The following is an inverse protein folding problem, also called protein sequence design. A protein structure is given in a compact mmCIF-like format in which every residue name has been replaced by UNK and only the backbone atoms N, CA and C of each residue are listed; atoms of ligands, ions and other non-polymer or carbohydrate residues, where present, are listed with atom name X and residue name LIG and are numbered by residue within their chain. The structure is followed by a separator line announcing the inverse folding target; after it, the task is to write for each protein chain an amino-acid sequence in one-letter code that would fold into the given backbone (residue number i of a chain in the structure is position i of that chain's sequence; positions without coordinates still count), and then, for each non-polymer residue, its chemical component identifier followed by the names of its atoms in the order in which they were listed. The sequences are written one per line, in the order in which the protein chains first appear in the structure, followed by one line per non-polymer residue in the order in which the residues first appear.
data_IF_518982114880
#
_entry.id   IF_518982114880
#
_cell.length_a   1.000
_cell.length_b   1.000
_cell.length_c   1.000
_cell.angle_alpha   90.00
_cell.angle_beta   90.00
_cell.angle_gamma   90.00
#
_symmetry.space_group_name_H-M   'P 1'
#
loop_
_entity.id
_entity.type
_entity.pdbx_description
1 polymer ?
#
# COMPACT_ATOMS: atom_id res chain seq x y z
N UNK A 1 -15.35 -10.75 -59.25
CA UNK A 1 -14.62 -10.02 -59.41
C UNK A 1 -14.44 -9.22 -57.85
N UNK A 2 -12.99 -9.84 -57.20
CA UNK A 2 -12.67 -9.61 -56.07
C UNK A 2 -13.18 -8.02 -55.75
N UNK A 3 -13.57 -7.35 -54.68
CA UNK A 3 -13.49 -5.89 -53.99
C UNK A 3 -11.97 -5.91 -53.30
N UNK A 4 -11.13 -5.33 -53.73
CA UNK A 4 -10.25 -4.64 -52.80
C UNK A 4 -10.98 -3.97 -51.82
N UNK A 5 -11.12 -3.97 -50.73
CA UNK A 5 -10.95 -2.90 -49.30
C UNK A 5 -10.13 -2.67 -49.09
N UNK A 6 -9.62 -0.86 -49.42
CA UNK A 6 -8.41 -0.62 -48.86
C UNK A 6 -8.30 -0.92 -47.50
N UNK A 7 -6.90 -1.62 -47.32
CA UNK A 7 -6.40 -1.73 -45.98
C UNK A 7 -6.25 -0.31 -44.96
N UNK A 8 -6.36 -0.21 -44.26
CA UNK A 8 -7.31 0.74 -43.47
C UNK A 8 -5.78 1.58 -42.85
N UNK A 9 -6.01 2.67 -43.58
CA UNK A 9 -4.23 4.01 -43.38
C UNK A 9 -4.32 4.18 -42.24
N UNK A 10 -3.10 3.16 -41.69
CA UNK A 10 -2.54 3.73 -40.22
C UNK A 10 -2.28 5.14 -39.84
N UNK A 11 -3.05 5.28 -38.80
CA UNK A 11 -2.61 6.84 -38.69
C UNK A 11 -0.92 7.16 -38.87
N UNK A 12 -0.44 7.94 -39.79
CA UNK A 12 1.34 8.50 -39.53
C UNK A 12 1.40 8.92 -38.37
N UNK A 13 2.43 7.57 -38.01
CA UNK A 13 3.27 7.23 -36.58
C UNK A 13 3.74 8.12 -36.45
N UNK A 14 4.33 9.36 -36.77
CA UNK A 14 5.27 10.59 -36.50
C UNK A 14 5.06 11.50 -35.69
N UNK A 15 3.71 11.62 -35.58
CA UNK A 15 3.34 12.15 -33.61
C UNK A 15 2.93 11.48 -32.77
N UNK A 16 3.08 10.03 -33.00
CA UNK A 16 2.48 9.31 -31.58
C UNK A 16 3.31 9.39 -30.74
N UNK A 17 3.62 10.15 -29.82
CA UNK A 17 4.52 9.85 -28.64
C UNK A 17 3.71 9.17 -27.50
N UNK A 18 4.15 8.14 -26.96
CA UNK A 18 3.43 7.19 -25.73
C UNK A 18 4.07 8.18 -24.64
N UNK A 19 2.55 8.43 -23.74
CA UNK A 19 2.91 9.24 -22.61
C UNK A 19 3.69 8.61 -21.62
N UNK A 20 4.30 9.48 -21.16
CA UNK A 20 5.38 8.89 -20.03
C UNK A 20 4.54 8.79 -18.69
N UNK A 21 5.32 7.89 -18.11
CA UNK A 21 4.40 7.24 -16.95
C UNK A 21 4.29 7.88 -16.16
N UNK A 22 5.17 9.19 -15.44
CA UNK A 22 4.27 10.32 -14.87
C UNK A 22 2.83 11.01 -15.55
N UNK A 23 3.13 11.06 -16.79
CA UNK A 23 1.83 11.84 -17.19
C UNK A 23 0.66 11.28 -17.14
N UNK A 24 0.43 9.82 -16.87
CA UNK A 24 -0.37 8.64 -16.80
C UNK A 24 -0.83 8.50 -15.51
N UNK A 25 0.30 9.10 -14.96
CA UNK A 25 -0.14 9.09 -13.09
C UNK A 25 -0.76 10.59 -12.61
N UNK A 26 -0.61 11.54 -13.42
CA UNK A 26 -1.08 13.13 -13.28
C UNK A 26 -2.65 13.38 -13.16
N UNK A 27 -2.78 12.41 -14.67
CA UNK A 27 -4.04 12.54 -15.39
C UNK A 27 -5.05 11.69 -14.12
N UNK A 28 -4.26 10.54 -13.88
CA UNK A 28 -4.98 9.29 -13.07
C UNK A 28 -5.75 10.39 -11.48
N UNK A 29 -4.40 10.69 -10.65
CA UNK A 29 -4.73 12.16 -10.01
C UNK A 29 -5.54 12.86 -10.47
N UNK A 30 -5.98 13.63 -11.17
CA UNK A 30 -6.74 14.60 -12.19
C UNK A 30 -8.11 13.71 -11.73
N UNK A 31 -8.02 12.76 -12.42
CA UNK A 31 -9.24 12.35 -12.39
C UNK A 31 -10.23 11.28 -11.42
N UNK A 32 -9.41 11.87 -10.04
CA UNK A 32 -9.86 11.19 -9.12
C UNK A 32 -11.32 11.40 -8.46
N UNK A 33 -11.30 12.56 -8.37
CA UNK A 33 -13.08 13.29 -7.94
C UNK A 33 -14.11 13.11 -8.87
N UNK A 34 -13.60 13.17 -9.91
CA UNK A 34 -14.66 12.49 -11.10
C UNK A 34 -15.40 11.01 -11.19
N UNK A 35 -14.15 9.97 -10.99
CA UNK A 35 -14.32 8.57 -10.65
C UNK A 35 -14.81 8.72 -9.23
N UNK A 36 -14.53 9.14 -8.30
CA UNK A 36 -15.68 8.85 -7.19
C UNK A 36 -17.03 9.39 -6.98
N UNK A 37 -17.30 10.41 -8.09
CA UNK A 37 -18.42 10.98 -8.25
C UNK A 37 -19.28 9.73 -9.06
N UNK A 38 -18.90 9.56 -9.76
CA UNK A 38 -19.09 7.87 -10.90
C UNK A 38 -19.83 6.52 -10.05
N UNK A 39 -18.58 6.14 -9.19
CA UNK A 39 -18.72 5.06 -8.21
C UNK A 39 -19.94 5.27 -7.25
N UNK A 40 -20.44 6.61 -6.75
CA UNK A 40 -21.31 6.88 -5.60
C UNK A 40 -22.51 6.79 -6.22
N UNK A 41 -22.67 7.39 -8.01
CA UNK A 41 -23.96 7.42 -8.20
C UNK A 41 -23.85 5.96 -8.65
N UNK A 42 -23.34 4.90 -9.29
CA UNK A 42 -23.48 3.49 -9.65
C UNK A 42 -24.05 2.92 -8.56
N UNK A 43 -23.50 3.15 -6.97
CA UNK A 43 -23.85 2.58 -5.79
C UNK A 43 -25.31 2.71 -5.69
N UNK A 44 -25.97 4.02 -5.78
CA UNK A 44 -26.93 4.67 -5.82
C UNK A 44 -28.12 4.28 -6.50
N UNK A 45 -27.33 3.78 -7.64
CA UNK A 45 -28.49 3.91 -8.83
C UNK A 45 -29.09 2.51 -8.88
N UNK A 46 -30.50 2.51 -8.83
CA UNK A 46 -31.19 1.35 -8.56
C UNK A 46 -31.15 0.04 -9.62
N UNK A 47 -31.37 1.10 -11.12
CA UNK A 47 -31.29 0.35 -12.30
C UNK A 47 -29.67 -0.56 -12.69
N UNK A 48 -28.81 -0.43 -11.77
CA UNK A 48 -27.31 -0.61 -12.03
C UNK A 48 -27.31 -2.12 -11.44
N UNK A 49 -26.60 -3.35 -11.64
CA UNK A 49 -26.73 -4.07 -12.05
C UNK A 49 -26.13 -4.59 -10.32
N UNK A 50 -26.24 -5.43 -9.18
CA UNK A 50 -26.04 -5.53 -8.15
C UNK A 50 -24.63 -5.58 -7.80
N UNK A 51 -24.40 -6.31 -8.66
CA UNK A 51 -22.74 -6.74 -8.54
C UNK A 51 -21.84 -5.37 -8.65
N UNK A 52 -22.47 -4.37 -9.25
CA UNK A 52 -22.04 -3.43 -9.86
C UNK A 52 -21.90 -2.47 -8.86
N UNK A 53 -23.16 -2.21 -8.24
CA UNK A 53 -23.40 -1.53 -6.80
C UNK A 53 -22.20 -1.61 -5.86
N UNK A 54 -22.36 -3.55 -5.37
CA UNK A 54 -21.50 -3.68 -4.40
C UNK A 54 -19.91 -3.45 -4.83
N UNK A 55 -19.29 -3.71 -5.65
CA UNK A 55 -18.23 -3.32 -6.49
C UNK A 55 -17.93 -1.59 -6.25
N UNK A 56 -18.91 -1.00 -6.53
CA UNK A 56 -18.49 0.45 -6.15
C UNK A 56 -18.47 1.06 -4.82
N UNK A 57 -19.19 0.70 -4.04
CA UNK A 57 -19.03 0.36 -2.55
C UNK A 57 -17.89 0.02 -2.16
N UNK A 58 -17.25 -1.17 -2.14
CA UNK A 58 -16.31 -1.49 -1.93
C UNK A 58 -14.79 -0.94 -2.46
N UNK A 59 -15.27 -0.27 -3.68
CA UNK A 59 -13.68 0.64 -3.78
C UNK A 59 -13.91 2.01 -3.06
N UNK A 60 -15.31 2.35 -3.13
CA UNK A 60 -14.82 3.61 -1.99
C UNK A 60 -14.59 3.44 -0.57
N UNK A 61 -14.95 2.18 0.06
CA UNK A 61 -15.11 2.28 1.51
C UNK A 61 -12.88 1.62 1.67
N UNK A 62 -12.73 0.78 0.64
CA UNK A 62 -11.28 0.50 0.78
C UNK A 62 -10.15 1.48 0.66
N UNK A 63 -10.57 2.53 -0.19
CA UNK A 63 -9.89 3.94 -0.19
C UNK A 63 -10.18 5.04 0.96
N UNK A 64 -11.10 5.11 1.54
CA UNK A 64 -11.52 6.04 2.99
C UNK A 64 -11.18 5.16 3.99
N UNK A 65 -11.24 3.82 4.25
CA UNK A 65 -11.01 3.02 5.42
C UNK A 65 -9.95 2.24 5.26
N UNK A 66 -9.12 2.01 4.08
CA UNK A 66 -8.24 0.89 4.02
C UNK A 66 -8.80 -0.61 4.02
N UNK A 67 -7.89 -1.23 3.06
CA UNK A 67 -8.38 -2.89 3.29
C UNK A 67 -9.02 -3.44 5.09
N UNK A 68 -9.53 -4.12 5.21
CA UNK A 68 -9.34 -5.15 6.19
C UNK A 68 -7.97 -5.69 6.13
N UNK A 69 -7.49 -5.80 7.74
CA UNK A 69 -6.06 -6.26 8.24
C UNK A 69 -6.12 -7.95 7.79
N UNK A 70 -5.23 -8.21 6.82
CA UNK A 70 -5.26 -9.68 6.35
C UNK A 70 -4.97 -10.35 7.44
N UNK A 71 -5.37 -11.30 8.01
CA UNK A 71 -4.49 -12.17 9.20
C UNK A 71 -3.60 -13.12 8.52
N UNK A 72 -2.16 -12.57 9.12
CA UNK A 72 -0.78 -12.87 8.94
C UNK A 72 -0.84 -14.67 9.56
N UNK A 73 -1.07 -15.76 8.40
CA UNK A 73 -0.90 -16.77 8.92
C UNK A 73 0.22 -17.29 9.07
N UNK A 74 0.84 -16.85 9.77
CA UNK A 74 2.41 -17.55 10.10
C UNK A 74 2.39 -19.22 10.66
N UNK A 75 3.32 -19.71 10.30
CA UNK A 75 3.21 -20.99 11.04
C UNK A 75 3.43 -20.94 12.92
N UNK A 76 3.81 -19.97 13.26
CA UNK A 76 4.17 -20.23 14.56
C UNK A 76 2.88 -19.93 15.37
N UNK A 77 1.71 -19.77 15.44
CA UNK A 77 0.65 -19.25 15.97
C UNK A 77 0.30 -17.78 15.71
N UNK A 78 -0.82 -16.99 16.30
CA UNK A 78 -0.98 -15.59 16.21
C UNK A 78 0.22 -14.80 17.22
N UNK A 79 0.94 -14.06 15.61
CA UNK A 79 2.07 -12.84 16.64
C UNK A 79 1.15 -11.96 16.99
N UNK A 80 1.22 -11.40 18.23
CA UNK A 80 0.29 -9.69 18.57
C UNK A 80 1.35 -9.19 17.32
N UNK A 81 0.89 -8.09 16.67
CA UNK A 81 1.24 -7.30 15.81
C UNK A 81 1.66 -6.09 16.78
N UNK A 82 2.93 -6.01 17.50
CA UNK A 82 3.81 -5.09 17.88
C UNK A 82 4.44 -4.04 17.12
N UNK A 83 3.74 -3.60 15.99
CA UNK A 83 4.55 -2.44 15.51
C UNK A 83 4.19 -1.32 16.04
N UNK A 84 5.41 -0.62 17.11
CA UNK A 84 5.17 0.46 17.29
C UNK A 84 5.51 1.84 16.26
N UNK A 85 4.96 2.72 15.66
CA UNK A 85 5.62 3.87 14.62
C UNK A 85 5.71 4.81 15.86
N UNK A 86 6.30 5.54 15.78
CA UNK A 86 6.88 6.98 16.28
C UNK A 86 7.28 8.35 15.54
N UNK A 87 6.97 9.23 15.76
CA UNK A 87 7.04 10.54 14.65
C UNK A 87 8.15 11.05 15.14
N UNK A 88 9.18 10.88 15.05
CA UNK A 88 10.28 12.38 16.14
C UNK A 88 10.36 13.23 15.03
N UNK A 89 9.97 14.15 15.48
CA UNK A 89 10.19 15.54 14.12
C UNK A 89 11.26 17.29 14.83
N UNK A 90 11.95 16.74 14.09
CA UNK A 90 13.48 17.46 15.09
C UNK A 90 13.43 18.93 13.82
N UNK A 91 13.49 19.53 14.91
CA UNK A 91 14.34 21.19 14.38
C UNK A 91 15.11 20.66 13.44
N UNK A 92 15.49 21.62 12.42
CA UNK A 92 16.98 21.82 12.02
C UNK A 92 17.85 22.60 12.50
N UNK A 93 17.90 23.35 13.75
CA UNK A 93 18.10 24.06 14.43
C UNK A 93 19.00 23.64 15.60
N UNK A 94 18.17 22.21 15.89
CA UNK A 94 18.61 21.79 17.33
C UNK A 94 18.92 20.16 16.63
N UNK A 95 20.16 19.82 16.11
CA UNK A 95 20.48 18.28 15.52
C UNK A 95 20.93 17.21 17.11
N UNK A 96 20.61 17.74 18.32
CA UNK A 96 21.73 17.03 19.12
C UNK A 96 20.75 16.26 19.72
N UNK A 97 19.18 16.57 19.81
CA UNK A 97 18.44 15.77 20.79
C UNK A 97 17.71 14.42 20.82
N UNK A 98 19.01 13.60 19.79
CA UNK A 98 18.51 12.28 19.00
C UNK A 98 19.34 11.25 18.91
N UNK A 99 20.47 11.16 20.05
CA UNK A 99 21.48 10.20 20.38
C UNK A 99 20.98 9.78 21.85
N UNK A 100 20.05 8.65 21.66
CA UNK A 100 19.88 8.33 22.84
C UNK A 100 20.67 6.92 22.65
N UNK A 101 21.51 6.65 23.47
CA UNK A 101 22.86 5.60 23.48
C UNK A 101 22.04 4.54 23.91
N UNK A 102 21.58 3.66 22.75
CA UNK A 102 21.14 1.94 22.96
C UNK A 102 21.86 1.70 24.04
N UNK A 103 22.05 1.84 25.39
CA UNK A 103 23.42 0.77 26.20
C UNK A 103 22.88 -0.60 25.71
N UNK A 104 23.64 -1.33 24.97
CA UNK A 104 23.80 -2.82 24.93
C UNK A 104 24.63 -3.10 26.05
N UNK A 105 24.25 -2.86 27.07
CA UNK A 105 24.19 -3.50 28.53
C UNK A 105 23.94 -4.34 29.18
N UNK A 106 22.72 -4.95 28.67
CA UNK A 106 21.88 -6.16 29.14
C UNK A 106 21.80 -7.34 28.92
N UNK A 107 22.24 -7.66 27.55
CA UNK A 107 22.23 -8.72 27.04
C UNK A 107 23.53 -9.97 27.47
N UNK A 108 24.33 -9.03 27.91
CA UNK A 108 25.72 -9.95 28.65
C UNK A 108 25.46 -10.82 29.96
N UNK A 109 24.26 -10.28 30.33
CA UNK A 109 23.91 -10.66 31.78
C UNK A 109 23.06 -11.80 31.77
N UNK A 110 22.02 -12.29 30.93
CA UNK A 110 21.25 -13.06 30.54
C UNK A 110 22.01 -14.61 30.22
N UNK A 111 23.07 -14.01 29.71
CA UNK A 111 24.17 -15.57 29.21
C UNK A 111 25.01 -15.96 30.35
N UNK A 112 25.03 -15.12 30.90
CA UNK A 112 25.74 -15.86 32.71
C UNK A 112 25.09 -16.89 33.34
N UNK A 113 23.67 -16.39 33.31
CA UNK A 113 22.90 -17.26 34.28
C UNK A 113 22.01 -18.57 33.82
N UNK A 114 22.34 -18.34 32.05
CA UNK A 114 22.39 -19.96 31.37
C UNK A 114 23.18 -20.91 31.41
N UNK A 115 24.58 -20.59 30.89
CA UNK A 115 25.58 -21.44 31.70
C UNK A 115 25.72 -21.85 32.75
N UNK A 116 25.73 -20.79 34.22
CA UNK A 116 25.94 -21.36 35.18
C UNK A 116 24.75 -22.41 35.69
N UNK A 117 23.70 -22.84 35.07
CA UNK A 117 22.78 -23.65 35.44
C UNK A 117 22.90 -24.83 34.69
N UNK A 118 23.51 -24.89 33.62
CA UNK A 118 23.89 -26.49 32.85
C UNK A 118 24.82 -27.05 33.76
N UNK A 119 26.12 -26.56 34.83
CA UNK A 119 26.89 -26.88 35.14
C UNK A 119 26.28 -27.43 36.68
N UNK A 120 25.58 -27.49 37.09
CA UNK A 120 24.46 -28.36 38.42
C UNK A 120 24.03 -29.16 38.54
N UNK A 121 23.58 -29.66 36.69
CA UNK A 121 23.01 -31.17 36.20
C UNK A 121 23.46 -32.03 36.29
N UNK A 122 25.08 -32.29 36.67
CA UNK A 122 26.40 -33.20 35.90
C UNK A 122 26.88 -33.81 37.45
#
# INVERSE_FOLDING_TARGET
MRFYQPVAEQPNSENFRAPTLLAIQDLARSRTESAINVLSAIMLRETANAFARVAAANAILDRGWGRPVQPLATDHGPMELLHRIERVIVHPDNPSAGVNQIEISDLSQTSQSISRQEEELR
#
